data_IF_199070384000
#
_entry.id   IF_199070384000
#
_cell.length_a   1.000
_cell.length_b   1.000
_cell.length_c   1.000
_cell.angle_alpha   90.00
_cell.angle_beta   90.00
_cell.angle_gamma   90.00
#
_symmetry.space_group_name_H-M   'P 1'
#
loop_
_entity.id
_entity.type
_entity.pdbx_description
1 polymer ?
#
# COMPACT_ATOMS: atom_id res chain seq x y z
N UNK A 1 -2.55 1.40 -14.43
CA UNK A 1 -3.48 0.38 -13.78
C UNK A 1 -4.96 1.41 -13.22
N UNK A 2 -4.24 2.73 -13.55
CA UNK A 2 -5.91 3.53 -13.02
C UNK A 2 -6.88 3.60 -13.67
N UNK A 3 -6.41 3.66 -15.47
CA UNK A 3 -7.61 3.31 -15.91
C UNK A 3 -8.53 2.65 -15.88
N UNK A 4 -7.97 1.16 -15.48
CA UNK A 4 -8.62 -0.02 -15.36
C UNK A 4 -9.73 0.46 -14.28
N UNK A 5 -9.48 0.73 -13.39
CA UNK A 5 -10.25 0.68 -12.02
C UNK A 5 -11.42 2.22 -12.13
N UNK A 6 -10.78 3.31 -13.01
CA UNK A 6 -11.78 4.05 -13.43
C UNK A 6 -13.19 3.67 -13.91
N UNK A 7 -12.59 2.67 -14.59
CA UNK A 7 -13.85 1.90 -15.63
C UNK A 7 -14.68 0.80 -15.32
N UNK A 8 -14.22 0.77 -14.01
CA UNK A 8 -15.24 -0.20 -12.56
C UNK A 8 -16.01 0.58 -11.96
N UNK A 9 -15.65 2.06 -12.23
CA UNK A 9 -16.25 2.73 -10.57
C UNK A 9 -15.59 2.72 -9.23
N UNK A 10 -14.72 2.18 -9.46
CA UNK A 10 -13.64 2.51 -8.26
C UNK A 10 -13.11 3.28 -7.81
N UNK A 11 -13.09 4.06 -7.07
CA UNK A 11 -12.83 5.45 -6.36
C UNK A 11 -11.23 4.95 -5.96
N UNK A 12 -10.27 5.67 -6.40
CA UNK A 12 -8.82 5.47 -6.11
C UNK A 12 -8.12 6.45 -6.26
N UNK A 13 -7.47 6.84 -5.15
CA UNK A 13 -6.20 7.86 -4.95
C UNK A 13 -5.12 7.54 -5.45
N UNK A 14 -3.90 8.14 -5.22
CA UNK A 14 -2.62 7.81 -5.91
C UNK A 14 -1.63 8.65 -4.62
N UNK A 15 -1.10 7.57 -4.10
CA UNK A 15 0.27 8.12 -3.17
C UNK A 15 1.87 7.79 -4.05
N UNK A 16 2.49 9.06 -3.84
CA UNK A 16 3.22 9.23 -5.07
C UNK A 16 4.91 8.26 -3.70
N UNK A 17 4.90 8.36 -2.43
CA UNK A 17 5.72 7.72 -1.59
C UNK A 17 4.89 7.08 -0.58
N UNK A 18 5.66 6.37 0.29
CA UNK A 18 5.09 5.56 1.57
C UNK A 18 4.03 6.69 2.60
N UNK A 19 4.79 8.22 2.87
CA UNK A 19 4.44 9.26 3.60
C UNK A 19 3.31 9.56 3.06
N UNK A 20 2.96 9.69 1.95
CA UNK A 20 1.53 10.06 1.07
C UNK A 20 0.87 8.77 1.48
N UNK A 21 1.06 7.36 1.33
CA UNK A 21 0.54 6.38 1.52
C UNK A 21 -0.17 6.58 2.83
N UNK A 22 1.16 6.63 3.68
CA UNK A 22 0.83 6.40 5.18
C UNK A 22 -0.20 7.16 5.77
N UNK A 23 0.04 8.99 4.87
CA UNK A 23 -1.12 9.78 5.68
C UNK A 23 -2.70 9.26 4.86
N UNK A 24 -2.64 9.28 3.73
CA UNK A 24 -4.09 8.61 3.32
C UNK A 24 -4.50 7.67 4.06
N UNK A 25 -3.83 6.73 4.04
CA UNK A 25 -4.25 5.54 5.25
C UNK A 25 -4.97 6.01 6.53
N UNK A 26 -4.72 6.73 7.23
CA UNK A 26 -5.00 7.61 8.62
C UNK A 26 -6.01 8.46 8.42
N UNK A 27 -6.03 9.11 7.22
CA UNK A 27 -7.17 10.23 7.14
C UNK A 27 -8.48 9.33 5.80
N UNK A 28 -8.57 8.45 5.66
CA UNK A 28 -9.12 6.98 5.09
C UNK A 28 -9.32 5.86 5.19
N UNK A 29 -10.58 5.05 5.34
CA UNK A 29 -10.62 3.97 5.49
C UNK A 29 -10.77 3.15 3.74
N UNK A 30 -9.46 2.56 3.63
CA UNK A 30 -9.32 1.92 2.12
C UNK A 30 -9.93 0.38 2.30
N UNK A 31 -10.59 -0.07 1.37
CA UNK A 31 -10.86 -1.63 1.55
C UNK A 31 -9.65 -1.89 1.13
N UNK A 32 -8.60 -1.69 0.16
CA UNK A 32 -7.49 -2.41 -0.53
C UNK A 32 -6.14 -1.53 -0.74
N UNK A 33 -5.36 -1.88 -0.45
CA UNK A 33 -3.98 -0.91 -0.86
C UNK A 33 -3.21 -2.15 -1.68
N UNK A 34 -2.82 -1.22 -2.71
CA UNK A 34 -1.70 -1.37 -3.67
C UNK A 34 -0.13 -1.05 -2.89
N UNK A 35 0.66 -1.39 -2.83
CA UNK A 35 1.67 -0.59 -2.34
C UNK A 35 2.89 -1.25 -3.58
N UNK A 36 3.61 -0.08 -3.96
CA UNK A 36 4.91 -0.66 -4.39
C UNK A 36 6.19 -1.03 -3.29
N UNK A 37 6.85 -2.21 -3.76
CA UNK A 37 7.67 -2.08 -2.70
C UNK A 37 9.03 -1.14 -2.90
N UNK A 38 9.23 -1.26 -3.92
CA UNK A 38 10.01 0.10 -3.77
C UNK A 38 10.07 1.70 -4.34
N UNK A 39 10.27 2.22 -3.33
CA UNK A 39 9.48 3.45 -3.70
C UNK A 39 10.57 5.01 -3.27
N UNK A 40 10.62 5.80 -4.02
CA UNK A 40 11.39 7.03 -2.98
C UNK A 40 11.61 7.55 -1.77
N UNK A 41 12.38 7.59 -0.93
CA UNK A 41 12.10 8.32 0.64
C UNK A 41 12.07 7.28 1.21
N UNK A 42 10.62 6.50 1.70
CA UNK A 42 10.07 5.58 2.46
C UNK A 42 9.90 4.66 1.22
N UNK A 43 10.06 3.09 1.63
CA UNK A 43 10.20 2.31 0.86
C UNK A 43 8.32 1.58 1.31
N UNK A 44 8.09 0.14 0.62
CA UNK A 44 6.50 0.12 0.86
C UNK A 44 6.47 -1.32 2.08
N UNK A 45 7.30 -1.62 2.68
CA UNK A 45 7.79 -1.80 3.65
C UNK A 45 7.55 -1.35 4.97
N UNK A 46 8.39 -0.33 5.32
CA UNK A 46 8.06 0.19 6.05
C UNK A 46 6.86 1.56 5.91
N UNK A 47 6.39 2.43 4.86
CA UNK A 47 4.91 2.16 5.02
C UNK A 47 3.78 1.25 5.59
N UNK A 48 4.11 0.14 5.13
CA UNK A 48 3.08 -1.24 5.67
C UNK A 48 3.19 -1.06 6.76
N UNK A 49 4.40 -1.13 7.25
CA UNK A 49 4.94 -1.31 8.78
C UNK A 49 4.30 -0.37 10.38
N UNK A 50 4.12 1.11 9.41
CA UNK A 50 3.86 2.27 9.69
C UNK A 50 2.25 2.21 10.20
N UNK A 51 1.31 1.85 8.48
CA UNK A 51 -0.36 1.89 8.72
C UNK A 51 -0.55 0.49 9.37
N UNK A 52 0.12 -0.62 9.84
CA UNK A 52 -0.29 -1.91 10.74
C UNK A 52 -0.37 -0.94 12.19
N UNK A 53 0.92 -0.84 12.45
CA UNK A 53 1.18 0.01 13.56
C UNK A 53 -0.41 1.09 14.33
N UNK A 54 -0.69 1.74 13.32
CA UNK A 54 -1.35 2.89 13.04
C UNK A 54 -3.10 2.10 13.10
N UNK A 55 -3.15 0.92 12.75
CA UNK A 55 -4.52 0.13 12.08
C UNK A 55 -4.79 -0.17 14.17
N UNK A 56 -3.63 -0.42 14.38
CA UNK A 56 -4.13 -1.20 15.84
C UNK A 56 -4.71 -2.65 15.80
N UNK A 57 -5.91 -2.95 16.66
CA UNK A 57 -6.47 -3.70 16.30
C UNK A 57 -8.03 -3.05 15.75
N UNK A 58 -7.83 -2.55 15.16
CA UNK A 58 -8.93 -2.09 13.95
C UNK A 58 -8.48 -3.13 12.99
N UNK A 59 -9.58 -3.67 11.93
CA UNK A 59 -9.67 -4.43 11.32
C UNK A 59 -8.68 -3.86 9.40
N UNK A 60 -7.69 -4.62 9.78
CA UNK A 60 -6.53 -4.45 8.99
C UNK A 60 -6.92 -4.36 7.73
N UNK A 61 -6.60 -3.06 6.67
CA UNK A 61 -6.64 -3.23 5.01
C UNK A 61 -5.86 -3.75 4.83
N UNK A 62 -6.22 -4.95 4.01
CA UNK A 62 -5.45 -5.59 2.42
C UNK A 62 -4.33 -5.05 2.15
N UNK A 63 -3.12 -5.40 2.56
CA UNK A 63 -1.90 -4.81 1.42
C UNK A 63 -1.20 -5.84 0.34
N UNK A 64 -1.68 -4.84 -0.89
CA UNK A 64 -1.20 -6.39 -1.97
C UNK A 64 0.06 -5.31 -2.62
N UNK A 65 1.21 -6.11 -1.92
CA UNK A 65 2.97 -6.12 -2.52
C UNK A 65 2.56 -5.96 -4.21
N UNK A 66 3.47 -4.48 -5.13
CA UNK A 66 3.20 -4.88 -6.06
C UNK A 66 4.85 -5.15 -6.57
N UNK A 67 5.52 -5.60 -6.67
CA UNK A 67 6.76 -5.98 -7.24
C UNK A 67 7.12 -5.87 -8.92
N UNK A 68 8.08 -5.42 -9.08
CA UNK A 68 8.24 -5.46 -10.90
C UNK A 68 9.44 -6.70 -10.72
N UNK A 69 10.01 -7.49 -10.13
CA UNK A 69 10.48 -8.47 -9.97
C UNK A 69 10.92 -9.42 -8.49
N UNK A 70 10.54 -10.50 -8.86
CA UNK A 70 9.88 -11.93 -7.87
C UNK A 70 11.87 -12.04 -7.96
N UNK A 71 12.63 -12.00 -7.34
CA UNK A 71 13.59 -12.72 -6.38
C UNK A 71 13.21 -13.15 -5.83
N UNK A 72 12.97 -14.79 -4.86
CA UNK A 72 12.45 -16.26 -4.22
C UNK A 72 13.39 -15.25 -3.18
N UNK A 73 13.73 -14.42 -2.68
CA UNK A 73 14.12 -14.63 -1.11
C UNK A 73 13.40 -13.60 -0.02
N UNK A 74 12.43 -12.11 -1.18
CA UNK A 74 11.35 -11.85 -0.39
C UNK A 74 9.99 -12.08 0.24
N UNK A 75 9.40 -13.83 0.08
CA UNK A 75 8.87 -14.69 0.53
C UNK A 75 9.12 -14.57 2.70
N UNK A 76 10.54 -14.73 2.93
CA UNK A 76 10.43 -14.80 3.55
C UNK A 76 10.11 -12.92 4.91
N UNK A 77 10.13 -12.46 4.31
CA UNK A 77 9.77 -10.90 5.43
C UNK A 77 8.41 -10.39 5.16
N UNK A 78 7.55 -11.11 4.29
CA UNK A 78 5.88 -11.08 4.19
C UNK A 78 5.27 -11.77 5.28
#
# INVERSE_FOLDING_TARGET
>A
MITVLKQKNISCDIAEDGDEAFKACTERNYDLIFMDCQMPNMDGYAASAKIRACEGERKHTPIIAMTANVMDGDREKC
#
